data_IF_839377918179
#
_entry.id   IF_839377918179
#
_cell.length_a   1.000
_cell.length_b   1.000
_cell.length_c   1.000
_cell.angle_alpha   90.00
_cell.angle_beta   90.00
_cell.angle_gamma   90.00
#
_symmetry.space_group_name_H-M   'P 1'
#
loop_
_entity.id
_entity.type
_entity.pdbx_description
1 polymer ?
#
# COMPACT_ATOMS: atom_id res chain seq x y z
N UNK A 1 -10.59 -4.82 36.10
CA UNK A 1 -9.39 -5.80 36.39
C UNK A 1 -8.92 -6.04 34.77
N UNK A 2 -7.37 -5.42 34.84
CA UNK A 2 -6.90 -5.11 33.34
C UNK A 2 -5.81 -6.59 32.91
N UNK A 3 -6.38 -7.02 31.98
CA UNK A 3 -6.09 -8.68 31.60
C UNK A 3 -4.49 -8.44 31.67
N UNK A 4 -3.56 -9.00 31.89
CA UNK A 4 -2.37 -8.85 32.07
C UNK A 4 -1.44 -9.27 31.03
N UNK A 5 -2.21 -10.02 29.76
CA UNK A 5 -1.45 -10.81 28.74
C UNK A 5 -0.59 -9.65 28.43
N UNK A 6 0.73 -10.13 27.78
CA UNK A 6 1.73 -9.12 27.47
C UNK A 6 1.26 -8.68 26.21
N UNK A 7 1.34 -7.33 25.59
CA UNK A 7 1.32 -6.77 24.31
C UNK A 7 2.06 -7.84 23.69
N UNK A 8 0.80 -8.41 22.19
CA UNK A 8 2.02 -9.46 21.41
C UNK A 8 3.11 -8.40 20.73
N UNK A 9 4.67 -9.05 20.28
CA UNK A 9 5.36 -8.48 19.76
C UNK A 9 5.57 -8.33 18.46
N UNK A 10 5.98 -7.36 17.72
CA UNK A 10 6.06 -7.51 16.38
C UNK A 10 6.93 -9.26 15.90
N UNK A 11 6.32 -9.58 14.69
CA UNK A 11 6.68 -10.74 13.93
C UNK A 11 8.45 -10.47 13.67
N UNK A 12 9.57 -11.34 13.30
CA UNK A 12 10.73 -11.10 12.82
C UNK A 12 10.71 -11.12 11.34
N UNK A 13 11.37 -10.17 10.62
CA UNK A 13 11.06 -9.90 9.24
C UNK A 13 11.20 -11.33 8.46
N UNK A 14 11.69 -12.12 8.82
CA UNK A 14 12.37 -13.18 8.50
C UNK A 14 10.98 -14.14 8.57
N UNK A 15 9.79 -14.21 9.47
CA UNK A 15 8.65 -14.95 9.84
C UNK A 15 7.58 -14.34 9.04
N UNK A 16 7.50 -13.05 8.72
CA UNK A 16 7.06 -12.30 8.19
C UNK A 16 7.12 -12.48 6.59
N UNK A 17 8.59 -12.97 5.56
CA UNK A 17 8.92 -13.09 4.57
C UNK A 17 8.13 -14.78 4.18
N UNK A 18 8.59 -15.65 5.53
CA UNK A 18 8.12 -17.18 5.34
C UNK A 18 6.36 -17.14 4.64
N UNK A 19 5.87 -16.15 5.57
CA UNK A 19 4.15 -16.30 5.64
C UNK A 19 3.90 -15.76 4.36
N UNK A 20 4.79 -13.92 3.67
CA UNK A 20 4.41 -13.55 2.39
C UNK A 20 4.96 -14.83 0.85
N UNK A 21 5.74 -15.49 1.15
CA UNK A 21 6.36 -16.15 0.12
C UNK A 21 5.43 -16.68 -0.86
N UNK A 22 4.62 -18.05 0.20
CA UNK A 22 3.18 -18.50 -0.79
C UNK A 22 2.81 -17.28 -1.31
N UNK A 23 2.17 -16.68 -0.42
CA UNK A 23 1.10 -15.50 -0.60
C UNK A 23 1.37 -14.43 -2.18
N UNK A 24 2.79 -14.34 -2.27
CA UNK A 24 3.27 -13.74 -3.06
C UNK A 24 3.50 -14.74 -4.90
N UNK A 25 3.62 -15.71 -4.50
CA UNK A 25 3.88 -16.80 -5.39
C UNK A 25 2.37 -16.50 -6.18
N UNK A 26 0.90 -16.28 -5.27
CA UNK A 26 -0.20 -16.57 -6.20
C UNK A 26 -0.69 -15.93 -6.94
N UNK A 27 0.15 -14.78 -7.11
CA UNK A 27 -0.13 -13.74 -8.22
C UNK A 27 0.43 -13.26 -8.83
N UNK A 28 2.00 -13.73 -9.06
CA UNK A 28 3.16 -14.48 -10.08
C UNK A 28 4.57 -14.26 -9.37
N UNK A 29 5.26 -15.56 -10.30
CA UNK A 29 6.76 -15.02 -10.15
C UNK A 29 6.95 -16.75 -9.40
N UNK A 30 8.21 -16.68 -8.83
CA UNK A 30 8.73 -18.21 -7.70
C UNK A 30 9.67 -17.52 -6.42
N UNK A 31 8.93 -16.99 -5.94
CA UNK A 31 9.09 -16.41 -4.69
C UNK A 31 9.95 -17.04 -3.31
N UNK A 32 11.51 -17.04 -3.17
CA UNK A 32 12.59 -17.70 -2.22
C UNK A 32 12.82 -16.76 -1.66
N UNK A 33 12.79 -17.17 -0.33
CA UNK A 33 13.92 -16.75 0.87
C UNK A 33 15.52 -16.80 0.18
N UNK A 34 16.06 -15.85 0.38
CA UNK A 34 17.56 -15.84 0.14
C UNK A 34 18.56 -15.84 1.94
N UNK A 35 19.39 -15.62 1.64
CA UNK A 35 20.40 -15.65 2.48
C UNK A 35 20.16 -14.02 3.19
N UNK A 36 19.48 -14.18 4.16
CA UNK A 36 19.54 -12.47 5.12
C UNK A 36 17.81 -12.21 4.29
N UNK A 37 16.80 -11.62 5.30
CA UNK A 37 15.50 -11.12 5.31
C UNK A 37 15.02 -10.75 4.31
N UNK A 38 15.36 -11.64 3.04
CA UNK A 38 14.69 -11.06 1.53
C UNK A 38 13.98 -12.10 0.69
N UNK A 39 13.09 -12.33 0.17
CA UNK A 39 12.36 -12.40 -0.88
C UNK A 39 12.88 -12.29 -1.74
N UNK A 40 13.01 -13.30 -3.13
CA UNK A 40 13.89 -12.97 -4.45
C UNK A 40 12.75 -13.90 -5.09
N UNK A 41 12.74 -13.27 -6.61
CA UNK A 41 11.74 -13.81 -8.12
C UNK A 41 12.54 -12.87 -9.06
N UNK A 42 13.40 -13.93 -9.59
CA UNK A 42 14.35 -13.58 -10.63
C UNK A 42 15.35 -12.65 -9.96
N UNK A 43 15.11 -10.50 -10.78
CA UNK A 43 15.32 -10.05 -10.20
C UNK A 43 15.06 -8.98 -9.24
N UNK A 44 13.56 -9.17 -8.85
CA UNK A 44 12.92 -8.62 -8.05
C UNK A 44 13.24 -9.47 -6.52
N UNK A 45 13.23 -8.08 -6.29
CA UNK A 45 13.36 -8.57 -4.13
C UNK A 45 11.85 -7.60 -3.35
N UNK A 46 11.87 -8.67 -1.96
CA UNK A 46 11.10 -7.78 -1.11
C UNK A 46 11.52 -7.76 -0.01
N UNK A 47 11.20 -6.84 0.85
CA UNK A 47 11.88 -6.72 2.13
C UNK A 47 11.38 -6.33 3.39
N UNK A 48 11.30 -6.69 4.58
CA UNK A 48 10.86 -5.51 5.46
C UNK A 48 11.49 -4.90 6.15
N UNK A 49 11.00 -3.35 6.00
CA UNK A 49 11.82 -2.53 6.83
C UNK A 49 11.56 -2.18 8.23
N UNK A 50 12.53 -1.39 8.78
CA UNK A 50 12.10 -1.39 10.09
C UNK A 50 10.90 -0.79 10.12
N UNK A 51 10.11 -0.84 11.32
CA UNK A 51 9.15 -0.28 11.80
C UNK A 51 8.86 0.83 11.98
N UNK A 52 7.92 1.53 11.18
CA UNK A 52 7.59 3.27 11.53
C UNK A 52 6.37 3.65 12.62
N UNK A 53 6.29 2.32 13.07
CA UNK A 53 5.13 2.50 13.82
C UNK A 53 5.17 1.27 15.16
N UNK A 54 4.81 1.87 16.74
CA UNK A 54 4.38 0.95 17.77
C UNK A 54 3.35 -0.68 17.60
N UNK A 55 2.98 -0.44 16.56
CA UNK A 55 1.91 -0.72 16.49
C UNK A 55 2.40 -2.28 15.50
N UNK A 56 2.11 -3.57 16.28
CA UNK A 56 3.07 -4.84 16.37
C UNK A 56 2.60 -5.43 15.34
N UNK A 57 1.27 -5.17 14.60
CA UNK A 57 -0.19 -5.13 13.48
C UNK A 57 0.75 -4.37 12.21
N UNK A 58 1.51 -3.50 11.96
CA UNK A 58 1.90 -2.52 11.04
C UNK A 58 3.06 -3.57 10.46
N UNK A 59 3.02 -3.33 8.84
CA UNK A 59 4.27 -4.01 8.34
C UNK A 59 4.64 -2.83 7.90
N UNK A 60 6.06 -2.58 6.96
CA UNK A 60 6.42 -1.85 6.43
C UNK A 60 7.53 -2.84 5.66
N UNK A 61 6.93 -2.70 4.26
CA UNK A 61 7.68 -3.38 3.13
C UNK A 61 8.08 -2.47 2.08
N UNK A 62 9.29 -3.73 1.47
CA UNK A 62 9.96 -2.68 -0.06
C UNK A 62 10.06 -3.43 -0.66
N UNK A 63 10.01 -2.81 -1.73
CA UNK A 63 10.08 -3.93 -3.17
C UNK A 63 11.38 -3.51 -4.04
N UNK A 64 12.46 -4.02 -4.10
CA UNK A 64 13.55 -3.88 -4.97
C UNK A 64 13.03 -3.98 -6.45
N UNK A 65 12.81 -3.24 -7.55
CA UNK A 65 12.95 -3.87 -8.69
C UNK A 65 14.13 -4.64 -9.43
N UNK A 66 15.20 -4.25 -9.34
CA UNK A 66 16.33 -4.99 -9.10
C UNK A 66 17.50 -5.18 -8.12
N UNK A 67 17.38 -6.40 -7.10
CA UNK A 67 18.40 -6.49 -6.22
C UNK A 67 19.82 -6.83 -6.74
N UNK A 68 20.26 -6.65 -7.88
CA UNK A 68 21.63 -6.27 -8.60
C UNK A 68 22.05 -4.84 -8.67
N UNK A 69 21.06 -4.26 -8.42
CA UNK A 69 21.18 -2.76 -9.13
C UNK A 69 20.91 -1.97 -8.40
N UNK A 70 21.72 -1.33 -7.28
CA UNK A 70 21.25 -0.59 -5.88
C UNK A 70 20.84 1.32 -6.28
N UNK A 71 21.12 1.68 -7.61
CA UNK A 71 20.93 2.27 -8.02
C UNK A 71 19.43 2.67 -8.87
N UNK A 72 18.87 1.58 -9.07
CA UNK A 72 17.37 1.63 -9.65
C UNK A 72 16.58 1.62 -7.92
N UNK A 73 15.20 2.60 -8.18
CA UNK A 73 14.73 3.23 -6.87
C UNK A 73 13.58 1.62 -7.07
N UNK A 74 13.72 1.99 -5.53
CA UNK A 74 12.52 1.09 -4.55
C UNK A 74 11.08 1.75 -4.20
N UNK A 75 10.36 0.56 -4.41
CA UNK A 75 8.47 0.48 -3.93
C UNK A 75 8.50 0.38 -2.71
N UNK A 76 8.37 1.18 -1.96
CA UNK A 76 7.88 1.48 -0.30
C UNK A 76 6.73 1.38 -0.01
N UNK A 77 5.91 1.06 1.07
CA UNK A 77 4.58 0.54 1.25
C UNK A 77 4.55 -0.09 2.76
N UNK A 78 3.66 0.81 3.61
CA UNK A 78 3.28 0.08 4.72
C UNK A 78 1.64 -0.45 4.74
N UNK A 79 1.34 -1.18 5.43
CA UNK A 79 0.21 -1.95 5.97
C UNK A 79 -0.60 -2.17 7.62
N UNK A 80 -1.55 -2.38 7.61
CA UNK A 80 -2.12 -2.94 8.85
C UNK A 80 -2.73 -4.06 8.97
N UNK A 81 -2.28 -5.13 9.98
CA UNK A 81 -3.56 -6.27 10.08
C UNK A 81 -4.44 -5.91 11.04
N UNK A 82 -5.85 -6.33 11.13
CA UNK A 82 -6.34 -5.98 11.87
C UNK A 82 -6.72 -7.40 13.20
N UNK A 83 -6.38 -8.42 12.99
CA UNK A 83 -6.76 -9.31 13.88
C UNK A 83 -5.43 -9.35 15.09
N UNK A 84 -6.31 -9.76 16.30
CA UNK A 84 -5.28 -9.89 17.60
C UNK A 84 -3.95 -10.89 17.69
N UNK A 85 -4.20 -12.27 16.94
CA UNK A 85 -3.17 -12.40 16.31
C UNK A 85 -1.71 -12.42 15.27
N UNK A 86 -0.77 -12.29 15.95
CA UNK A 86 0.40 -11.75 15.14
C UNK A 86 0.61 -12.63 14.10
N UNK A 87 -0.07 -13.16 13.56
CA UNK A 87 0.76 -14.15 12.52
C UNK A 87 -0.58 -13.88 11.77
N UNK A 88 -2.05 -14.04 11.71
CA UNK A 88 -2.92 -13.44 11.52
C UNK A 88 -2.73 -12.02 11.02
N UNK A 89 -2.75 -11.29 12.16
CA UNK A 89 -2.53 -9.79 11.51
C UNK A 89 -1.42 -9.44 10.21
N UNK A 90 -0.43 -10.54 10.27
CA UNK A 90 0.34 -9.96 9.51
C UNK A 90 -0.46 -10.50 8.40
N UNK A 91 -0.44 -11.72 7.96
CA UNK A 91 -1.66 -12.02 6.99
C UNK A 91 -2.32 -11.28 5.96
N UNK A 92 -2.92 -10.74 7.18
CA UNK A 92 -3.46 -9.41 6.82
C UNK A 92 -3.42 -8.26 6.14
N UNK A 93 -2.19 -8.00 6.65
CA UNK A 93 -1.41 -6.91 6.54
C UNK A 93 -0.69 -7.35 4.69
N UNK A 94 0.06 -8.08 5.14
CA UNK A 94 0.41 -9.03 3.33
C UNK A 94 -0.29 -8.87 2.48
N UNK A 95 -1.36 -9.29 3.18
CA UNK A 95 -2.78 -9.42 1.62
C UNK A 95 -3.14 -8.24 1.21
N UNK A 96 -3.46 -7.17 2.15
CA UNK A 96 -4.08 -6.02 1.62
C UNK A 96 -2.90 -4.77 0.62
N UNK A 97 -1.29 -5.49 0.78
CA UNK A 97 -0.39 -5.08 0.70
C UNK A 97 0.12 -5.36 -0.97
N UNK A 98 -0.35 -6.76 -0.79
CA UNK A 98 -0.09 -7.33 -2.27
C UNK A 98 -1.50 -7.10 -3.36
N UNK A 99 -2.77 -7.10 -2.63
CA UNK A 99 -4.06 -6.11 -3.44
C UNK A 99 -3.75 -5.24 -3.86
N UNK A 100 -2.72 -4.22 -3.57
CA UNK A 100 -2.65 -2.64 -4.08
C UNK A 100 -1.31 -2.17 -4.32
N UNK A 101 -0.21 -2.48 -3.94
CA UNK A 101 1.26 -2.38 -4.06
C UNK A 101 2.00 -3.10 -4.64
N UNK A 102 1.67 -4.42 -4.50
CA UNK A 102 2.76 -5.24 -5.46
C UNK A 102 1.91 -5.50 -6.56
N UNK A 103 0.69 -5.77 -6.65
CA UNK A 103 -0.06 -6.06 -7.86
C UNK A 103 0.25 -4.61 -9.02
N UNK A 104 0.57 -3.13 -8.63
CA UNK A 104 0.83 -2.25 -9.22
C UNK A 104 1.93 -2.73 -9.71
N UNK A 105 3.09 -3.02 -9.18
CA UNK A 105 4.50 -3.03 -9.35
C UNK A 105 4.63 -3.87 -10.43
N UNK A 106 3.89 -5.44 -9.99
CA UNK A 106 3.78 -6.00 -10.94
C UNK A 106 3.38 -5.87 -12.60
N UNK A 107 2.12 -5.43 -12.34
CA UNK A 107 1.21 -4.54 -13.86
C UNK A 107 2.71 -3.75 -14.44
N UNK A 108 3.26 -2.74 -13.85
CA UNK A 108 4.05 -2.04 -14.27
C UNK A 108 5.48 -2.76 -15.28
N UNK A 109 5.82 -3.85 -14.66
CA UNK A 109 6.71 -4.52 -15.07
C UNK A 109 6.09 -5.53 -16.48
N UNK A 110 5.51 -6.19 -16.17
CA UNK A 110 4.24 -6.92 -16.95
C UNK A 110 3.60 -6.53 -18.02
N UNK A 111 2.63 -5.31 -17.82
CA UNK A 111 1.68 -4.51 -18.99
C UNK A 111 1.21 -5.47 -19.33
N UNK A 112 0.22 -6.37 -18.97
CA UNK A 112 -0.67 -6.83 -19.74
C UNK A 112 -2.13 -6.57 -19.38
N UNK A 113 -2.29 -5.41 -18.48
CA UNK A 113 -3.82 -5.11 -18.02
C UNK A 113 -4.49 -5.74 -17.08
N UNK A 114 -3.69 -6.84 -16.44
CA UNK A 114 -4.76 -7.90 -15.41
C UNK A 114 -5.17 -7.44 -13.77
N UNK A 115 -4.03 -7.37 -13.50
CA UNK A 115 -3.43 -7.02 -12.12
C UNK A 115 -3.80 -4.90 -11.90
N UNK A 116 -3.62 -4.17 -12.60
CA UNK A 116 -4.03 -2.96 -12.15
C UNK A 116 -4.17 -2.07 -13.56
N UNK A 117 -5.10 -0.34 -13.41
CA UNK A 117 -5.33 -0.14 -14.43
C UNK A 117 -4.28 0.96 -14.46
N UNK A 118 -3.91 0.96 -15.97
CA UNK A 118 -3.69 2.25 -16.43
C UNK A 118 -4.32 3.58 -16.71
N UNK A 119 -3.85 4.94 -16.72
CA UNK A 119 -4.42 6.07 -16.61
C UNK A 119 -2.87 7.30 -16.82
N UNK A 120 -3.21 7.38 -18.47
CA UNK A 120 -2.63 8.53 -19.04
C UNK A 120 -2.71 9.60 -18.43
N UNK A 121 -1.59 10.89 -18.51
CA UNK A 121 -2.26 12.07 -17.85
C UNK A 121 -3.45 12.64 -18.51
N UNK A 122 -3.71 12.37 -19.47
CA UNK A 122 -5.26 13.45 -19.59
C UNK A 122 -6.51 12.56 -19.82
N UNK A 123 -6.12 11.43 -18.94
CA UNK A 123 -7.88 10.61 -19.06
C UNK A 123 -8.36 11.19 -17.94
N UNK A 124 -9.64 10.76 -18.20
CA UNK A 124 -10.33 10.49 -16.93
C UNK A 124 -9.77 9.60 -15.68
N UNK A 125 -9.80 10.14 -14.48
CA UNK A 125 -8.82 9.31 -13.44
C UNK A 125 -7.38 9.62 -13.46
N UNK A 126 -7.02 10.12 -14.27
CA UNK A 126 -4.86 10.46 -14.63
C UNK A 126 -4.39 11.19 -13.73
N UNK A 127 -3.59 10.88 -13.43
CA UNK A 127 -2.47 12.12 -12.35
C UNK A 127 -1.86 13.22 -13.21
N UNK A 128 -2.14 14.51 -13.36
CA UNK A 128 -1.45 15.42 -14.18
C UNK A 128 0.48 15.33 -14.21
N UNK A 129 0.66 15.25 -15.50
CA UNK A 129 2.51 15.12 -16.07
C UNK A 129 2.58 13.69 -16.13
N UNK A 130 1.90 12.81 -15.45
CA UNK A 130 2.63 11.39 -14.73
C UNK A 130 1.55 10.41 -15.93
N UNK A 131 1.74 9.17 -16.15
CA UNK A 131 1.51 8.00 -16.25
C UNK A 131 1.44 6.97 -15.16
N UNK A 132 -0.29 7.07 -14.50
CA UNK A 132 -0.89 6.34 -13.07
C UNK A 132 -1.24 5.18 -13.46
N UNK A 133 -0.71 3.97 -12.90
CA UNK A 133 -1.04 2.63 -12.65
C UNK A 133 -1.82 2.09 -11.19
N UNK A 134 -2.78 2.08 -10.98
CA UNK A 134 -3.12 1.98 -10.22
C UNK A 134 -3.99 0.62 -9.83
N UNK A 135 -3.92 0.68 -8.18
CA UNK A 135 -4.31 -0.74 -7.78
C UNK A 135 -5.70 -0.77 -7.39
N UNK A 136 -6.05 -1.67 -7.28
CA UNK A 136 -7.51 -2.08 -6.73
C UNK A 136 -7.29 -1.53 -5.19
N UNK A 137 -8.95 -1.12 -4.56
CA UNK A 137 -8.90 -0.08 -3.27
C UNK A 137 -9.93 -1.83 -3.05
N UNK A 138 -8.93 -2.08 -1.30
CA UNK A 138 -9.01 -2.81 -0.46
C UNK A 138 -9.16 -2.43 0.86
N UNK A 139 -10.33 -2.99 1.63
CA UNK A 139 -10.94 -1.90 2.78
C UNK A 139 -11.62 -3.12 3.84
N UNK A 140 -11.83 -2.85 5.26
CA UNK A 140 -12.69 -3.75 5.91
C UNK A 140 -13.43 -3.22 6.66
N UNK A 141 -14.69 -3.43 6.60
CA UNK A 141 -15.23 -2.53 7.66
C UNK A 141 -16.76 -3.41 8.67
N UNK A 142 -16.54 -2.97 9.87
CA UNK A 142 -17.19 -3.76 10.94
C UNK A 142 -18.41 -4.36 10.94
N UNK A 143 -19.23 -3.45 9.75
CA UNK A 143 -20.85 -3.67 9.08
C UNK A 143 -20.68 -4.77 7.95
N UNK A 144 -19.38 -4.70 6.94
CA UNK A 144 -19.68 -5.45 5.92
C UNK A 144 -19.33 -4.61 5.00
N UNK A 145 -19.60 -3.26 5.55
CA UNK A 145 -19.89 -2.13 3.66
C UNK A 145 -18.44 -2.22 3.21
N UNK A 146 -19.11 -1.85 1.73
CA UNK A 146 -17.63 -1.85 1.15
C UNK A 146 -17.54 0.12 0.41
N UNK A 147 -18.18 1.02 0.86
CA UNK A 147 -18.60 1.69 0.59
C UNK A 147 -17.59 2.66 0.10
N UNK A 148 -16.50 2.85 1.17
CA UNK A 148 -14.65 3.34 1.30
C UNK A 148 -14.31 3.06 -0.20
N UNK A 149 -14.14 1.74 -0.32
CA UNK A 149 -13.03 0.73 -1.22
C UNK A 149 -13.99 1.46 -2.72
N UNK A 150 -15.35 1.39 -2.67
CA UNK A 150 -16.38 1.70 -4.14
C UNK A 150 -16.12 3.21 -4.18
N UNK A 151 -15.65 4.52 -3.19
CA UNK A 151 -15.61 5.40 -3.27
C UNK A 151 -14.23 5.59 -4.10
N UNK A 152 -13.10 5.18 -2.78
CA UNK A 152 -11.65 5.26 -3.57
C UNK A 152 -11.64 4.62 -5.31
N UNK A 153 -12.45 3.76 -5.63
CA UNK A 153 -12.03 3.35 -7.02
C UNK A 153 -13.23 4.57 -8.00
N UNK A 154 -14.24 4.85 -7.37
CA UNK A 154 -15.33 5.69 -8.44
C UNK A 154 -14.86 7.35 -8.13
N UNK A 155 -14.66 7.80 -7.64
CA UNK A 155 -14.30 9.51 -6.86
C UNK A 155 -12.42 9.25 -7.35
N UNK A 156 -12.02 8.53 -7.46
CA UNK A 156 -10.94 8.25 -8.02
C UNK A 156 -9.69 9.59 -7.21
N UNK A 157 -9.50 9.39 -6.17
CA UNK A 157 -9.01 10.79 -5.41
C UNK A 157 -7.90 11.42 -5.56
N UNK A 158 -6.76 10.49 -6.22
CA UNK A 158 -5.44 10.40 -6.56
C UNK A 158 -5.42 11.45 -7.58
N UNK A 159 -6.32 12.08 -8.65
CA UNK A 159 -6.85 12.61 -9.84
C UNK A 159 -7.14 13.57 -9.51
N UNK A 160 -7.99 13.57 -8.60
CA UNK A 160 -8.57 15.27 -7.83
C UNK A 160 -7.67 16.08 -7.01
N UNK A 161 -6.47 15.28 -6.55
CA UNK A 161 -5.64 15.90 -5.57
C UNK A 161 -4.20 15.85 -6.09
N UNK A 162 -4.42 15.55 -7.54
CA UNK A 162 -2.92 15.18 -8.38
C UNK A 162 -1.98 16.75 -8.03
N UNK A 163 -2.50 17.80 -7.89
CA UNK A 163 -1.87 19.29 -7.87
C UNK A 163 -1.45 19.18 -6.22
N UNK A 164 -1.98 18.89 -5.54
CA UNK A 164 -1.27 19.09 -4.10
C UNK A 164 0.01 17.80 -3.94
N UNK A 165 -0.16 16.33 -4.74
CA UNK A 165 0.21 15.36 -4.26
C UNK A 165 1.65 15.38 -5.18
N UNK A 166 1.74 16.68 -6.41
CA UNK A 166 3.00 16.96 -7.20
C UNK A 166 3.90 17.52 -6.60
N UNK A 167 3.49 18.41 -5.37
CA UNK A 167 3.97 19.24 -4.84
C UNK A 167 5.31 18.23 -3.68
N UNK A 168 4.38 17.07 -3.31
CA UNK A 168 5.42 16.04 -2.82
C UNK A 168 6.33 15.57 -3.14
N UNK A 169 6.23 15.08 -4.56
CA UNK A 169 6.99 14.15 -5.83
C UNK A 169 8.31 14.32 -5.44
N UNK A 170 9.43 13.40 -4.95
CA UNK A 170 10.96 13.76 -5.21
C UNK A 170 11.82 13.09 -6.03
N UNK A 171 10.79 12.49 -6.91
CA UNK A 171 11.55 11.38 -7.62
C UNK A 171 11.30 11.24 -9.25
N UNK A 172 12.02 11.53 -10.40
CA UNK A 172 12.35 11.90 -11.27
C UNK A 172 11.12 10.99 -12.51
N UNK A 173 11.55 9.94 -12.04
CA UNK A 173 10.87 8.42 -12.77
C UNK A 173 10.02 7.90 -12.16
N UNK A 174 9.96 7.33 -10.91
CA UNK A 174 9.06 6.55 -10.32
C UNK A 174 8.39 6.96 -8.81
N UNK A 175 7.35 7.25 -8.53
CA UNK A 175 7.02 7.68 -7.40
C UNK A 175 5.99 6.73 -6.81
N UNK A 176 5.78 6.12 -5.27
CA UNK A 176 4.56 5.62 -5.16
C UNK A 176 3.73 6.13 -3.95
N UNK A 177 2.24 6.36 -4.15
CA UNK A 177 1.42 6.83 -3.87
C UNK A 177 0.48 6.27 -2.72
N UNK A 178 0.70 6.00 -1.75
CA UNK A 178 -0.40 5.70 -0.77
C UNK A 178 -1.51 6.23 -0.03
N UNK A 179 -2.79 5.96 -0.73
CA UNK A 179 -4.04 6.56 -0.13
C UNK A 179 -4.77 5.99 1.16
N UNK A 180 -5.56 6.22 1.63
CA UNK A 180 -6.32 5.36 2.78
C UNK A 180 -7.18 6.62 3.51
N UNK A 181 -8.12 5.98 3.63
CA UNK A 181 -9.68 6.76 4.32
C UNK A 181 -9.73 5.44 5.76
N UNK A 182 -10.09 6.02 7.02
CA UNK A 182 -10.75 5.49 7.90
C UNK A 182 -11.47 5.60 9.09
N UNK A 183 -12.28 5.41 9.45
CA UNK A 183 -12.61 5.71 10.96
C UNK A 183 -13.38 4.72 11.50
N UNK A 184 -13.72 5.19 13.22
CA UNK A 184 -14.39 4.35 13.80
C UNK A 184 -14.34 4.92 15.35
N UNK A 185 -15.79 5.08 15.73
CA UNK A 185 -15.43 5.57 17.16
C UNK A 185 -15.01 6.97 17.20
N UNK A 186 -14.07 7.27 18.05
CA UNK A 186 -13.15 8.36 17.89
C UNK A 186 -12.23 8.56 16.88
N UNK A 187 -11.77 7.14 16.27
CA UNK A 187 -10.92 7.15 15.34
C UNK A 187 -11.41 8.12 14.01
N UNK A 188 -10.77 8.87 13.49
CA UNK A 188 -10.55 9.45 12.03
C UNK A 188 -9.43 9.22 11.53
N UNK A 189 -8.98 8.54 10.22
CA UNK A 189 -7.40 8.89 10.01
C UNK A 189 -7.53 8.88 8.27
N UNK A 190 -7.35 10.34 7.61
CA UNK A 190 -6.79 10.01 6.28
C UNK A 190 -5.38 10.38 5.65
N UNK A 191 -4.99 9.26 5.10
CA UNK A 191 -3.39 8.89 5.02
C UNK A 191 -3.23 9.24 3.91
N UNK A 192 -2.18 10.19 3.31
CA UNK A 192 -1.42 10.12 2.03
C UNK A 192 -0.22 9.97 2.17
N UNK A 193 0.53 8.85 1.48
CA UNK A 193 2.11 8.50 1.84
C UNK A 193 2.68 9.05 0.28
N UNK A 194 4.04 9.76 0.35
CA UNK A 194 4.90 9.64 -1.13
C UNK A 194 5.70 8.93 -0.25
N UNK A 195 6.29 8.22 -1.84
CA UNK A 195 7.89 6.77 -1.50
C UNK A 195 8.05 6.49 -0.14
N UNK A 196 6.58 6.30 0.63
CA UNK A 196 6.50 5.59 1.84
C UNK A 196 6.36 6.32 3.30
N UNK A 197 6.36 7.85 2.52
CA UNK A 197 6.44 8.80 3.56
C UNK A 197 5.38 9.67 3.76
N UNK A 198 4.43 10.14 5.07
CA UNK A 198 3.42 10.88 4.89
C UNK A 198 3.23 11.96 4.82
N UNK A 199 2.16 12.61 3.91
CA UNK A 199 2.76 13.60 3.07
C UNK A 199 1.29 14.51 3.53
N UNK A 200 1.64 15.26 4.78
CA UNK A 200 0.76 16.11 5.71
C UNK A 200 -0.36 16.89 4.62
N UNK A 201 -0.10 18.07 3.71
CA UNK A 201 -0.85 18.63 2.84
C UNK A 201 -1.79 17.87 1.92
N UNK A 202 -1.55 16.29 1.53
CA UNK A 202 -1.96 15.40 0.45
C UNK A 202 -2.89 14.98 2.17
N UNK A 203 -3.05 14.64 2.75
CA UNK A 203 -3.29 14.02 3.87
C UNK A 203 -4.80 15.00 4.12
N UNK A 204 -4.71 16.53 4.64
CA UNK A 204 -5.70 17.26 4.88
C UNK A 204 -6.37 17.37 3.58
N UNK A 205 -5.99 17.37 2.62
CA UNK A 205 -6.42 17.64 1.39
C UNK A 205 -7.75 16.08 1.07
N UNK A 206 -7.09 14.80 1.13
CA UNK A 206 -8.15 14.26 0.85
C UNK A 206 -9.05 13.77 2.00
N UNK A 207 -8.65 13.98 3.50
CA UNK A 207 -9.50 14.36 4.69
C UNK A 207 -10.70 15.46 4.46
N UNK A 208 -10.31 16.25 3.27
CA UNK A 208 -11.87 17.72 3.10
C UNK A 208 -12.23 16.91 1.73
N UNK A 209 -12.34 15.33 1.60
CA UNK A 209 -13.21 15.50 0.50
C UNK A 209 -14.67 14.15 1.11
N UNK A 210 -15.23 14.15 0.70
CA UNK A 210 -16.57 13.95 0.97
C UNK A 210 -16.72 11.88 0.60
N UNK A 211 -15.66 11.81 1.28
CA UNK A 211 -15.65 10.35 1.52
C UNK A 211 -16.67 9.60 2.54
N UNK A 212 -17.32 8.62 1.94
CA UNK A 212 -18.37 7.62 3.30
C UNK A 212 -17.98 7.83 4.78
N UNK A 213 -18.34 8.34 5.61
CA UNK A 213 -18.04 8.65 6.58
C UNK A 213 -19.63 7.59 7.50
N UNK A 214 -19.45 6.55 8.06
CA UNK A 214 -20.09 5.77 8.76
C UNK A 214 -19.75 5.75 10.48
N UNK A 215 -20.63 5.78 11.28
CA UNK A 215 -20.14 5.18 13.05
C UNK A 215 -19.54 4.07 13.26
N UNK A 216 -19.44 3.15 12.23
CA UNK A 216 -18.83 1.82 12.50
C UNK A 216 -17.33 1.91 12.03
N UNK A 217 -16.49 1.09 12.85
CA UNK A 217 -15.13 0.61 12.04
C UNK A 217 -15.12 0.61 10.98
N UNK A 218 -14.26 0.93 9.90
CA UNK A 218 -14.03 0.69 8.78
C UNK A 218 -13.27 1.79 7.73
N UNK A 219 -12.18 1.24 7.04
CA UNK A 219 -11.19 1.41 6.64
C UNK A 219 -11.01 0.93 5.33
N UNK A 220 -10.77 1.78 4.16
CA UNK A 220 -9.92 1.89 2.78
C UNK A 220 -8.74 2.11 2.64
N UNK A 221 -7.81 1.32 1.50
CA UNK A 221 -6.51 1.86 0.95
C UNK A 221 -6.64 1.14 -0.19
N UNK A 222 -5.51 2.52 -1.07
CA UNK A 222 -5.11 2.05 -2.79
C UNK A 222 -4.43 2.27 -2.83
N UNK A 223 -3.37 2.24 -3.56
CA UNK A 223 -1.90 2.41 -4.21
C UNK A 223 -1.98 2.96 -5.32
N UNK A 224 -1.12 4.07 -5.65
CA UNK A 224 -1.10 4.45 -7.49
C UNK A 224 0.74 4.29 -7.17
N UNK A 225 1.25 3.78 -8.61
CA UNK A 225 2.24 4.16 -8.87
C UNK A 225 2.56 5.02 -10.08
N UNK A 226 3.38 6.02 -9.78
CA UNK A 226 3.23 7.45 -10.70
C UNK A 226 4.35 6.84 -11.62
N UNK A 227 3.81 6.51 -12.89
CA UNK A 227 5.72 6.41 -13.99
C UNK A 227 6.23 7.74 -14.63
N UNK A 228 7.14 8.39 -14.95
CA UNK A 228 7.21 9.76 -15.35
C UNK A 228 8.51 10.44 -16.25
N UNK A 229 8.26 11.18 -17.06
CA UNK A 229 6.69 11.75 -16.97
C UNK A 229 6.44 11.38 -17.88
N UNK A 230 4.93 11.55 -18.60
CA UNK A 230 3.90 11.14 -19.46
C UNK A 230 4.13 12.35 -20.54
#
# INVERSE_FOLDING_TARGET
MIDPRPTPQPLPAERVLELAAPMLAEVGGEWRLTDGPMLRSGSLGVRVLPADSDDYRHLDLEILLNVDRPDVPTVADCTLGLAADPVEAARQAIQAWIETCLVTVLEMIEQRGRLANHFRSGDQGGFAGWHAIVGSATGWSADGSQGKQEWLAEAMPWSTLAPVIAAGLDRPYLNGVRMLVGQGGAFTDCEVRINGRRHEPSAAALAALDWPRTDRFGLARTFVLLVGPD
#
